data_IF_821146916837
#
_entry.id   IF_821146916837
#
_cell.length_a   1.000
_cell.length_b   1.000
_cell.length_c   1.000
_cell.angle_alpha   90.00
_cell.angle_beta   90.00
_cell.angle_gamma   90.00
#
_symmetry.space_group_name_H-M   'P 1'
#
loop_
_entity.id
_entity.type
_entity.pdbx_description
1 polymer ?
#
# COMPACT_ATOMS: atom_id res chain seq x y z
N UNK A 1 -29.31 57.26 -19.99
CA UNK A 1 -29.93 56.19 -19.28
C UNK A 1 -29.47 54.92 -19.56
N UNK A 2 -29.11 54.29 -18.39
CA UNK A 2 -28.30 52.96 -18.61
C UNK A 2 -29.14 51.58 -19.20
N UNK A 3 -28.76 51.35 -19.84
CA UNK A 3 -30.06 50.37 -20.47
C UNK A 3 -29.16 48.84 -19.77
N UNK A 4 -30.44 48.21 -18.93
CA UNK A 4 -30.03 46.96 -17.91
C UNK A 4 -30.30 45.90 -18.90
N UNK A 5 -29.26 45.39 -19.51
CA UNK A 5 -29.65 44.24 -20.25
C UNK A 5 -29.83 42.88 -19.56
N UNK A 6 -31.35 42.38 -19.17
CA UNK A 6 -31.27 41.13 -18.06
C UNK A 6 -31.06 40.32 -19.24
N UNK A 7 -30.77 39.07 -18.59
CA UNK A 7 -30.40 37.49 -18.90
C UNK A 7 -31.61 37.56 -19.30
N UNK A 8 -31.54 36.61 -20.77
CA UNK A 8 -32.90 35.83 -21.58
C UNK A 8 -32.88 34.38 -20.20
N UNK A 9 -34.09 34.36 -20.72
CA UNK A 9 -34.82 32.65 -19.80
C UNK A 9 -33.93 31.79 -21.36
N UNK A 10 -33.62 32.10 -22.46
CA UNK A 10 -32.93 31.41 -23.22
C UNK A 10 -31.80 30.66 -22.89
N UNK A 11 -30.70 31.41 -22.38
CA UNK A 11 -29.37 31.62 -21.80
C UNK A 11 -29.22 30.58 -21.11
N UNK A 12 -30.10 31.07 -19.93
CA UNK A 12 -30.34 30.19 -19.10
C UNK A 12 -30.71 28.78 -19.31
N UNK A 13 -31.38 28.75 -20.00
CA UNK A 13 -32.00 27.23 -21.00
C UNK A 13 -30.72 26.52 -21.19
N UNK A 14 -30.25 27.20 -22.45
CA UNK A 14 -28.76 26.68 -23.25
C UNK A 14 -27.58 26.32 -21.75
N UNK A 15 -27.36 26.95 -21.17
CA UNK A 15 -26.50 26.78 -19.84
C UNK A 15 -26.59 25.34 -19.67
N UNK A 16 -28.12 25.39 -18.82
CA UNK A 16 -27.86 24.00 -18.05
C UNK A 16 -28.39 22.96 -18.76
N UNK A 17 -28.32 23.23 -20.38
CA UNK A 17 -28.79 21.31 -21.20
C UNK A 17 -27.15 21.48 -21.66
N UNK A 18 -26.22 22.30 -21.52
CA UNK A 18 -24.72 22.11 -21.87
C UNK A 18 -24.26 21.64 -20.67
N UNK A 19 -24.34 22.24 -19.60
CA UNK A 19 -23.83 21.61 -18.49
C UNK A 19 -24.42 20.05 -18.33
N UNK A 20 -25.72 19.68 -18.55
CA UNK A 20 -26.66 18.38 -18.77
C UNK A 20 -25.30 17.68 -19.25
N UNK A 21 -25.40 17.49 -20.37
CA UNK A 21 -24.36 16.80 -21.20
C UNK A 21 -23.27 16.70 -21.13
N UNK A 22 -22.95 17.52 -20.79
CA UNK A 22 -21.17 17.51 -19.94
C UNK A 22 -21.22 16.33 -19.10
N UNK A 23 -22.03 17.22 -17.88
CA UNK A 23 -21.93 15.95 -16.82
C UNK A 23 -22.43 14.46 -17.00
N UNK A 24 -23.04 14.02 -18.11
CA UNK A 24 -23.65 12.58 -18.37
C UNK A 24 -22.09 11.85 -19.22
N UNK A 25 -21.42 12.92 -19.94
CA UNK A 25 -20.25 12.33 -20.59
C UNK A 25 -18.82 12.51 -19.36
N UNK A 26 -18.99 13.35 -18.67
CA UNK A 26 -17.54 13.48 -17.76
C UNK A 26 -17.71 12.02 -16.75
N UNK A 27 -18.77 11.97 -16.30
CA UNK A 27 -19.29 11.00 -15.03
C UNK A 27 -18.35 9.55 -15.19
N UNK A 28 -18.75 8.88 -16.23
CA UNK A 28 -18.00 7.72 -16.46
C UNK A 28 -16.30 7.66 -16.94
N UNK A 29 -16.02 8.62 -17.12
CA UNK A 29 -14.60 8.75 -17.07
C UNK A 29 -14.26 9.04 -15.82
N UNK A 30 -14.61 10.23 -15.11
CA UNK A 30 -14.08 10.10 -14.20
C UNK A 30 -13.94 9.59 -13.05
N UNK A 31 -14.70 8.17 -12.96
CA UNK A 31 -14.89 7.03 -12.21
C UNK A 31 -13.79 6.23 -12.48
N UNK A 32 -12.91 5.94 -13.76
CA UNK A 32 -12.48 5.60 -14.28
C UNK A 32 -10.73 5.92 -13.84
N UNK A 33 -10.96 6.96 -14.01
CA UNK A 33 -9.44 7.91 -13.38
C UNK A 33 -9.08 7.62 -12.25
N UNK A 34 -10.01 7.73 -11.32
CA UNK A 34 -10.26 7.28 -9.77
C UNK A 34 -9.43 5.43 -9.74
N UNK A 35 -10.22 4.89 -10.01
CA UNK A 35 -9.55 3.34 -10.36
C UNK A 35 -8.34 3.14 -10.56
N UNK A 36 -7.32 4.11 -12.03
CA UNK A 36 -6.57 3.77 -12.72
C UNK A 36 -5.27 4.53 -11.51
N UNK A 37 -5.67 5.71 -11.07
CA UNK A 37 -4.91 6.18 -9.93
C UNK A 37 -4.48 5.88 -8.70
N UNK A 38 -5.69 4.87 -8.21
CA UNK A 38 -5.11 4.03 -6.76
C UNK A 38 -4.32 2.71 -7.18
N UNK A 39 -4.78 2.64 -8.54
CA UNK A 39 -3.65 1.01 -9.02
C UNK A 39 -2.31 1.67 -9.19
N UNK A 40 -2.11 3.28 -9.85
CA UNK A 40 -0.86 3.38 -9.78
C UNK A 40 0.01 3.57 -8.46
N UNK A 41 -0.93 4.11 -7.40
CA UNK A 41 -0.67 4.13 -6.19
C UNK A 41 0.08 3.02 -5.50
N UNK A 42 -0.86 2.09 -5.54
CA UNK A 42 -0.23 0.94 -4.86
C UNK A 42 0.67 0.14 -5.72
N UNK A 43 0.90 0.42 -6.74
CA UNK A 43 1.92 -0.63 -7.99
C UNK A 43 3.67 0.58 -7.78
N UNK A 44 3.02 1.82 -7.24
CA UNK A 44 4.42 2.73 -6.90
C UNK A 44 5.26 2.68 -5.34
N UNK A 45 3.80 1.98 -4.32
CA UNK A 45 3.92 1.73 -2.95
C UNK A 45 4.65 0.26 -2.70
N UNK A 46 4.13 -0.59 -3.85
CA UNK A 46 5.26 -2.34 -3.65
C UNK A 46 6.26 -2.13 -4.21
N UNK A 47 6.55 -1.24 -5.72
CA UNK A 47 7.78 -0.96 -6.12
C UNK A 47 8.91 -0.12 -5.35
N UNK A 48 8.55 0.71 -4.48
CA UNK A 48 9.34 1.17 -3.43
C UNK A 48 9.19 0.21 -1.92
N UNK A 49 8.28 -0.38 -1.58
CA UNK A 49 8.54 -1.35 -0.83
C UNK A 49 9.88 -2.47 -1.26
N UNK A 50 9.62 -2.78 -2.18
CA UNK A 50 10.61 -3.88 -3.02
C UNK A 50 12.08 -3.12 -2.95
N UNK A 51 12.36 -1.89 -3.31
CA UNK A 51 13.72 -1.31 -3.43
C UNK A 51 13.96 -1.12 -2.25
N UNK A 52 13.14 -0.35 -0.80
CA UNK A 52 13.83 -0.71 0.40
C UNK A 52 14.25 -1.94 1.21
N UNK A 53 13.59 -2.70 0.46
CA UNK A 53 14.02 -4.33 1.18
C UNK A 53 15.23 -5.00 0.50
N UNK A 54 15.38 -4.35 -0.84
CA UNK A 54 16.79 -4.97 -1.04
C UNK A 54 18.04 -3.66 -1.08
N UNK A 55 17.47 -2.17 -0.78
CA UNK A 55 18.22 -1.63 -0.30
C UNK A 55 18.96 -2.08 1.33
N UNK A 56 17.82 -2.29 2.32
CA UNK A 56 18.36 -2.46 3.48
C UNK A 56 19.34 -3.95 3.48
N UNK A 57 18.86 -4.96 2.59
CA UNK A 57 19.60 -6.24 2.42
C UNK A 57 21.29 -5.89 1.50
N UNK A 58 21.18 -5.21 1.02
CA UNK A 58 22.41 -4.56 0.62
C UNK A 58 23.31 -4.01 1.89
N UNK A 59 22.69 -3.20 2.90
CA UNK A 59 23.48 -2.56 3.97
C UNK A 59 24.10 -3.39 4.63
N UNK A 60 23.09 -4.80 4.90
CA UNK A 60 23.16 -5.83 5.54
C UNK A 60 24.41 -6.49 4.87
N UNK A 61 24.68 -6.63 3.95
CA UNK A 61 25.70 -7.28 3.46
C UNK A 61 27.30 -6.74 3.70
N UNK A 62 27.30 -5.04 4.03
CA UNK A 62 28.22 -3.90 3.75
C UNK A 62 28.69 -4.05 5.19
N UNK A 63 27.56 -4.59 6.31
CA UNK A 63 27.90 -4.54 7.72
C UNK A 63 28.63 -5.90 7.87
N UNK A 64 29.02 -6.99 7.04
CA UNK A 64 29.19 -7.86 7.24
C UNK A 64 28.32 -9.10 7.72
N UNK A 65 27.37 -9.39 7.34
CA UNK A 65 26.48 -9.88 8.12
C UNK A 65 25.92 -10.54 9.03
N UNK A 66 25.68 -9.10 9.76
CA UNK A 66 25.25 -9.33 11.18
C UNK A 66 24.21 -10.19 11.53
N UNK A 67 24.17 -10.49 12.75
CA UNK A 67 23.20 -11.78 13.27
C UNK A 67 22.15 -11.45 13.47
N UNK A 68 20.96 -12.45 13.51
CA UNK A 68 19.65 -12.18 13.39
C UNK A 68 19.24 -11.10 14.40
N UNK A 69 20.19 -11.47 15.86
CA UNK A 69 19.95 -10.56 17.39
C UNK A 69 20.57 -9.09 16.86
N UNK A 70 21.35 -8.55 15.84
CA UNK A 70 21.93 -7.72 15.63
C UNK A 70 21.06 -6.49 14.59
N UNK A 71 21.33 -5.10 14.82
CA UNK A 71 20.04 -4.44 14.17
C UNK A 71 20.92 -4.18 13.05
N UNK A 72 20.49 -3.73 11.64
CA UNK A 72 21.57 -2.99 10.49
C UNK A 72 20.69 -1.61 10.27
N UNK A 73 22.44 -0.55 10.26
CA UNK A 73 21.75 0.73 9.99
C UNK A 73 21.58 1.13 8.71
N UNK A 74 20.07 1.12 9.13
CA UNK A 74 19.08 1.29 8.12
C UNK A 74 17.78 2.35 8.55
N UNK A 75 17.71 3.36 7.99
CA UNK A 75 16.62 4.37 8.47
C UNK A 75 17.04 4.67 10.08
N UNK A 76 15.51 4.83 10.63
CA UNK A 76 15.98 5.39 12.12
C UNK A 76 15.16 4.30 13.23
N UNK A 77 14.80 3.22 12.75
CA UNK A 77 14.02 2.00 13.42
C UNK A 77 15.16 1.08 13.60
N UNK A 78 15.17 0.13 14.86
CA UNK A 78 15.73 -0.87 15.04
C UNK A 78 15.30 -2.10 14.00
N UNK A 79 15.94 -2.00 12.69
CA UNK A 79 15.39 -2.85 12.18
C UNK A 79 15.98 -4.44 11.93
N UNK A 80 15.67 -5.49 12.26
CA UNK A 80 16.35 -6.93 12.69
C UNK A 80 16.66 -7.59 11.07
N UNK A 81 17.28 -8.41 10.72
CA UNK A 81 17.07 -8.65 9.78
C UNK A 81 16.74 -10.63 9.94
N UNK A 82 16.47 -11.19 9.15
CA UNK A 82 16.35 -12.75 8.95
C UNK A 82 17.75 -13.43 8.99
N UNK A 83 17.62 -14.91 9.18
CA UNK A 83 18.69 -15.74 9.05
C UNK A 83 19.37 -15.18 7.17
N UNK A 84 18.50 -14.86 6.09
CA UNK A 84 19.08 -14.61 5.29
C UNK A 84 19.53 -13.32 4.56
N UNK A 85 19.44 -12.36 5.47
CA UNK A 85 20.44 -10.64 5.52
C UNK A 85 18.77 -9.73 5.40
N UNK A 86 17.57 -10.56 4.89
CA UNK A 86 16.41 -9.50 4.75
C UNK A 86 15.48 -9.04 5.69
N UNK A 87 14.79 -8.08 6.26
CA UNK A 87 14.02 -6.80 7.13
C UNK A 87 12.97 -7.95 7.68
N UNK A 88 13.13 -8.64 9.12
CA UNK A 88 12.00 -9.59 9.36
C UNK A 88 11.26 -9.13 10.25
N UNK A 89 12.01 -7.78 11.55
CA UNK A 89 11.47 -7.32 12.44
C UNK A 89 11.94 -6.07 12.82
N UNK A 90 11.52 -5.62 13.51
CA UNK A 90 11.48 -3.82 13.87
C UNK A 90 11.14 -3.57 15.39
N UNK A 91 12.28 -2.76 15.68
CA UNK A 91 12.23 -2.55 17.38
C UNK A 91 12.04 -4.05 18.53
N UNK A 92 12.31 -4.97 17.73
CA UNK A 92 12.08 -5.99 18.78
C UNK A 92 13.01 -7.36 18.01
N UNK A 93 13.47 -8.01 18.92
CA UNK A 93 14.17 -9.18 18.45
C UNK A 93 13.28 -10.14 17.68
N UNK A 94 13.95 -10.67 16.43
CA UNK A 94 12.85 -11.88 15.49
C UNK A 94 12.68 -13.01 16.28
N UNK A 95 11.98 -13.73 15.84
CA UNK A 95 10.97 -15.45 16.54
C UNK A 95 11.99 -16.10 15.48
N UNK A 96 11.99 -17.21 16.23
CA UNK A 96 13.26 -18.60 15.83
C UNK A 96 14.23 -18.19 15.27
N UNK A 97 14.79 -17.18 15.60
CA UNK A 97 16.18 -17.37 15.42
C UNK A 97 16.28 -16.31 14.28
N UNK A 98 15.94 -15.24 13.70
CA UNK A 98 15.50 -14.58 12.16
C UNK A 98 14.41 -15.90 11.61
N UNK A 99 13.77 -16.76 11.50
CA UNK A 99 12.77 -17.53 10.90
C UNK A 99 11.30 -17.62 10.72
N UNK A 100 10.80 -16.49 11.77
CA UNK A 100 9.67 -16.51 12.18
C UNK A 100 8.80 -15.06 12.22
N UNK A 101 7.36 -14.81 11.55
CA UNK A 101 7.07 -13.82 11.89
C UNK A 101 5.79 -13.91 13.70
N UNK A 102 5.24 -12.71 13.72
CA UNK A 102 4.71 -12.30 14.32
C UNK A 102 3.50 -11.60 13.48
N UNK A 103 2.43 -10.98 13.76
CA UNK A 103 1.36 -10.64 13.19
C UNK A 103 1.71 -9.41 13.35
N UNK A 104 2.15 -8.44 13.91
CA UNK A 104 2.55 -7.04 14.02
C UNK A 104 3.88 -6.58 13.28
N UNK A 105 4.77 -7.69 12.88
CA UNK A 105 6.11 -7.48 12.37
C UNK A 105 5.99 -6.69 10.94
N UNK A 106 4.68 -7.38 10.18
CA UNK A 106 4.98 -6.64 8.75
C UNK A 106 4.32 -5.72 8.77
N UNK A 107 2.96 -5.08 9.94
CA UNK A 107 2.75 -3.24 9.59
C UNK A 107 4.23 -2.82 10.44
N UNK A 108 4.64 -3.34 11.18
CA UNK A 108 5.77 -2.36 11.55
C UNK A 108 7.25 -2.15 10.75
N UNK A 109 7.34 -3.67 9.64
CA UNK A 109 8.49 -3.41 8.46
C UNK A 109 7.61 -2.40 7.14
N UNK A 110 6.24 -2.22 7.17
CA UNK A 110 5.97 -1.40 6.62
C UNK A 110 6.46 -0.04 7.00
N UNK A 111 6.14 0.49 8.22
CA UNK A 111 6.12 2.15 8.69
C UNK A 111 7.53 2.15 8.81
N UNK A 112 8.72 1.19 8.80
CA UNK A 112 10.00 1.65 9.00
C UNK A 112 10.75 1.51 7.84
N UNK A 113 10.43 0.65 6.74
CA UNK A 113 10.88 0.68 4.91
C UNK A 113 10.30 1.91 4.31
N UNK A 114 8.90 1.74 4.56
CA UNK A 114 7.93 2.82 3.34
C UNK A 114 8.16 4.25 4.31
N UNK A 115 8.80 5.49 3.29
CA UNK A 115 8.30 6.79 3.30
C UNK A 115 6.92 7.27 2.83
N UNK A 116 5.64 7.10 3.24
CA UNK A 116 4.33 7.38 2.29
C UNK A 116 3.24 8.00 3.66
N UNK A 117 1.90 8.52 2.60
CA UNK A 117 1.39 9.19 4.01
C UNK A 117 0.12 8.00 3.70
N UNK A 118 -0.15 6.93 3.32
CA UNK A 118 -0.32 5.75 2.97
C UNK A 118 -0.94 4.77 4.39
N UNK A 119 -1.95 4.63 5.35
CA UNK A 119 -2.26 4.26 6.05
C UNK A 119 -2.22 2.54 5.99
N UNK A 120 -1.84 2.05 7.47
CA UNK A 120 -1.99 0.22 7.58
C UNK A 120 -2.19 0.23 8.84
N UNK A 121 -3.29 -0.88 8.78
CA UNK A 121 -3.57 -1.59 9.60
C UNK A 121 -3.31 -3.21 9.72
N UNK A 122 -3.29 -3.80 10.85
CA UNK A 122 -3.09 -5.59 11.06
C UNK A 122 -4.45 -6.31 10.62
N UNK A 123 -4.32 -6.88 9.49
CA UNK A 123 -5.47 -7.75 9.11
C UNK A 123 -6.35 -8.35 10.57
N UNK A 124 -7.32 -8.16 10.74
CA UNK A 124 -8.49 -8.53 12.20
C UNK A 124 -9.23 -9.38 11.28
N UNK A 125 -10.38 -9.72 11.63
CA UNK A 125 -11.68 -10.49 11.27
C UNK A 125 -11.32 -10.15 10.06
N UNK A 126 -11.80 -9.21 9.20
CA UNK A 126 -11.65 -8.83 7.76
C UNK A 126 -11.14 -7.83 7.10
N UNK A 127 -10.76 -8.15 5.93
CA UNK A 127 -10.28 -6.85 4.84
C UNK A 127 -10.99 -5.59 4.92
N UNK A 128 -12.17 -5.94 4.44
CA UNK A 128 -13.43 -4.73 4.77
C UNK A 128 -14.56 -5.07 5.54
N UNK A 129 -15.45 -3.76 5.50
CA UNK A 129 -14.77 -2.46 5.18
C UNK A 129 -13.35 -1.86 5.76
N UNK A 130 -12.44 -1.25 4.97
CA UNK A 130 -11.56 -0.97 5.37
C UNK A 130 -11.55 0.52 5.01
N UNK A 131 -10.88 1.02 6.59
CA UNK A 131 -11.05 3.26 6.62
C UNK A 131 -9.28 3.15 6.48
N UNK A 132 -8.07 2.09 6.39
CA UNK A 132 -6.44 2.25 5.49
C UNK A 132 -6.64 1.78 4.62
N UNK A 133 -5.23 2.65 4.32
CA UNK A 133 -5.02 2.02 2.35
C UNK A 133 -4.30 1.21 2.50
N UNK A 134 -3.91 0.29 3.67
CA UNK A 134 -3.09 -0.80 3.70
C UNK A 134 -3.89 -2.00 4.40
N UNK A 135 -3.73 -3.05 4.34
CA UNK A 135 -4.61 -4.07 5.53
C UNK A 135 -3.56 -5.21 5.50
N UNK A 136 -2.29 -5.85 6.52
CA UNK A 136 -0.92 -6.46 6.25
C UNK A 136 -1.33 -7.48 7.45
N UNK A 137 -0.72 -8.56 7.42
CA UNK A 137 -0.92 -9.81 8.19
C UNK A 137 0.54 -10.34 7.97
N UNK A 138 0.53 -11.76 8.35
CA UNK A 138 1.50 -13.08 7.80
C UNK A 138 1.10 -14.15 7.80
N UNK A 139 1.42 -15.09 7.11
CA UNK A 139 1.39 -16.24 7.03
C UNK A 139 2.31 -17.37 7.58
N UNK A 140 1.90 -18.74 7.88
CA UNK A 140 2.28 -19.62 8.82
C UNK A 140 4.33 -20.07 8.17
N UNK A 141 3.49 -20.27 6.64
CA UNK A 141 5.26 -20.05 5.54
C UNK A 141 6.12 -18.72 5.67
N UNK A 142 6.67 -18.28 6.48
CA UNK A 142 6.87 -17.16 7.15
C UNK A 142 7.15 -15.96 6.01
N UNK A 143 5.92 -15.44 5.78
CA UNK A 143 5.78 -14.33 4.46
C UNK A 143 4.53 -12.96 4.68
N UNK A 144 4.96 -11.91 4.58
CA UNK A 144 4.00 -10.96 5.06
C UNK A 144 3.30 -10.02 3.75
N UNK A 145 2.43 -10.39 3.90
CA UNK A 145 1.49 -9.88 2.57
C UNK A 145 0.69 -8.57 3.01
N UNK A 146 0.07 -7.28 2.11
CA UNK A 146 -0.27 -6.09 2.20
C UNK A 146 -1.18 -5.91 0.81
N UNK A 147 -2.44 -5.78 1.09
CA UNK A 147 -3.27 -5.32 0.62
C UNK A 147 -3.48 -4.03 0.73
N UNK A 148 -3.65 -3.42 -0.61
CA UNK A 148 -4.74 -2.32 -0.84
C UNK A 148 -5.74 -2.10 -1.31
N UNK A 149 -6.43 -1.39 -0.08
CA UNK A 149 -8.11 -1.19 -0.01
C UNK A 149 -8.31 -0.45 -0.91
N UNK A 150 -7.66 1.00 -0.98
CA UNK A 150 -8.02 2.26 -1.38
C UNK A 150 -8.76 2.58 -2.36
N UNK A 151 -10.35 2.41 -2.43
CA UNK A 151 -10.43 3.22 -4.36
C UNK A 151 -11.08 1.40 -4.48
N UNK A 152 -11.04 0.16 -3.66
CA UNK A 152 -11.70 -1.00 -4.02
C UNK A 152 -13.31 -1.33 -3.19
N UNK A 153 -13.46 -2.49 -3.33
CA UNK A 153 -14.77 -2.78 -2.42
C UNK A 153 -14.83 -4.47 -2.34
N UNK A 154 -15.66 -4.96 -1.19
CA UNK A 154 -15.59 -6.34 -1.13
C UNK A 154 -16.29 -7.17 -2.40
N UNK A 155 -15.47 -8.30 -2.43
CA UNK A 155 -15.37 -9.35 -3.49
C UNK A 155 -15.12 -8.57 -5.38
N UNK A 156 -14.31 -7.67 -4.95
CA UNK A 156 -13.37 -7.12 -5.81
C UNK A 156 -11.95 -7.92 -5.83
N UNK A 157 -11.32 -8.38 -6.75
CA UNK A 157 -9.48 -8.91 -7.04
C UNK A 157 -8.96 -7.35 -6.49
N UNK A 158 -8.30 -7.36 -5.32
CA UNK A 158 -7.36 -6.31 -5.37
C UNK A 158 -6.14 -6.58 -5.26
N UNK A 159 -4.92 -5.05 -5.47
CA UNK A 159 -3.45 -5.46 -5.13
C UNK A 159 -3.23 -5.98 -4.04
N UNK A 160 -1.75 -6.92 -4.16
CA UNK A 160 -1.52 -7.52 -2.58
C UNK A 160 -0.16 -7.61 -3.23
N UNK A 161 0.50 -7.23 -2.35
CA UNK A 161 1.90 -7.52 -2.71
C UNK A 161 2.03 -9.14 -1.31
N UNK A 162 2.96 -9.87 -1.68
CA UNK A 162 3.80 -10.82 -1.14
C UNK A 162 5.08 -10.48 -0.47
N UNK A 163 5.58 -10.60 0.82
CA UNK A 163 6.93 -10.43 0.68
C UNK A 163 7.38 -11.67 1.74
N UNK A 164 8.69 -11.97 1.15
CA UNK A 164 9.31 -13.54 1.61
C UNK A 164 10.53 -13.30 2.83
N UNK A 165 10.64 -12.86 3.82
CA UNK A 165 12.18 -12.84 4.59
C UNK A 165 12.93 -13.27 4.65
N UNK A 166 12.42 -14.62 4.35
CA UNK A 166 13.65 -15.92 4.25
C UNK A 166 14.56 -15.96 2.88
N UNK A 167 13.77 -15.57 1.56
CA UNK A 167 14.35 -15.64 0.58
C UNK A 167 14.43 -14.03 -0.22
N UNK A 168 14.10 -13.12 0.10
CA UNK A 168 13.87 -11.88 -0.12
C UNK A 168 12.56 -11.28 -1.41
N UNK A 169 12.13 -12.37 -1.24
CA UNK A 169 11.37 -12.15 -2.80
C UNK A 169 9.94 -11.69 -2.42
N UNK A 170 9.87 -10.87 -3.59
CA UNK A 170 8.42 -10.20 -3.18
C UNK A 170 7.87 -10.29 -4.62
N UNK A 171 6.47 -10.64 -4.26
CA UNK A 171 5.47 -10.79 -5.22
C UNK A 171 4.12 -10.18 -5.46
N UNK A 172 3.58 -9.19 -6.52
CA UNK A 172 2.57 -8.53 -6.83
C UNK A 172 1.72 -9.41 -7.61
N UNK A 173 0.48 -9.28 -7.01
CA UNK A 173 -0.80 -10.52 -7.75
C UNK A 173 -2.51 -9.44 -6.92
N UNK A 174 -3.38 -9.50 -8.21
CA UNK A 174 -4.04 -9.55 -7.46
C UNK A 174 -4.99 -10.84 -7.28
N UNK A 175 -5.58 -10.46 -5.63
CA UNK A 175 -6.34 -11.45 -4.74
C UNK A 175 -7.81 -11.09 -4.65
N UNK A 176 -8.72 -12.01 -4.59
CA UNK A 176 -9.65 -11.64 -3.76
C UNK A 176 -9.44 -11.31 -2.46
N UNK A 177 -9.65 -10.64 -1.04
CA UNK A 177 -9.18 -11.38 -0.38
C UNK A 177 -10.29 -12.26 0.69
N UNK A 178 -10.02 -13.07 1.04
CA UNK A 178 -11.10 -14.12 2.23
C UNK A 178 -11.77 -13.32 2.94
N UNK A 179 -13.20 -13.34 3.07
CA UNK A 179 -13.99 -12.61 3.88
C UNK A 179 -13.39 -13.15 5.26
#
# INVERSE_FOLDING_TARGET
MKHKTGFTLLELVIVIVILGILAVTAAPRFLNYQRDSHEAVSQASFSSFTAAVNMYHSQWLIEGEPNFDQTVNYGVEDIYPSITGYPIAVNQLPLSSGASLRGSDCVSLWNALMNTDLTIRAHGADVFPSDHDIVAWYTAAPSCYYYYTSGYSLGEPIPRLDYFPLTGELVTSNRRPSS
#
